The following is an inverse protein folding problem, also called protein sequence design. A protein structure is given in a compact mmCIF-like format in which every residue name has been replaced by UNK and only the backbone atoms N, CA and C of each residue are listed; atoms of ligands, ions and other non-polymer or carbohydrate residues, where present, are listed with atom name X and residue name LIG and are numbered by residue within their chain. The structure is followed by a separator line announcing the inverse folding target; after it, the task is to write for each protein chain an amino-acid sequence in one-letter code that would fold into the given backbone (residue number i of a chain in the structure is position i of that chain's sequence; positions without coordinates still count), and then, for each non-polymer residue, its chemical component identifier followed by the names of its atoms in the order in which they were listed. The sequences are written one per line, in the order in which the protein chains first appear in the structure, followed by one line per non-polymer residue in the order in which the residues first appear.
data_IF_335836009452
#
_entry.id   IF_335836009452
#
_cell.length_a   1.000
_cell.length_b   1.000
_cell.length_c   1.000
_cell.angle_alpha   90.00
_cell.angle_beta   90.00
_cell.angle_gamma   90.00
#
_symmetry.space_group_name_H-M   'P 1'
#
loop_
_entity.id
_entity.type
_entity.pdbx_description
1 polymer ?
#
# COMPACT_ATOMS: atom_id res chain seq x y z
N UNK A 1 4.58 18.52 23.62
CA UNK A 1 3.44 19.11 22.67
C UNK A 1 4.10 18.09 21.68
N UNK A 2 4.18 16.51 21.32
CA UNK A 2 4.84 15.79 20.12
C UNK A 2 4.15 15.94 19.10
N UNK A 3 4.95 16.34 17.94
CA UNK A 3 4.27 16.69 16.67
C UNK A 3 3.62 15.69 16.14
N UNK A 4 2.54 15.66 15.94
CA UNK A 4 1.72 15.11 15.19
C UNK A 4 1.77 14.69 13.80
N UNK A 5 2.41 16.14 13.02
CA UNK A 5 2.34 16.09 11.56
C UNK A 5 4.01 15.02 11.56
N UNK A 6 4.63 15.20 12.54
CA UNK A 6 5.75 14.29 12.38
C UNK A 6 6.08 12.91 12.24
N UNK A 7 5.05 12.51 13.17
CA UNK A 7 4.62 10.79 13.48
C UNK A 7 3.77 10.34 12.04
N UNK A 8 3.02 11.57 11.67
CA UNK A 8 2.16 10.91 10.70
C UNK A 8 3.12 10.86 9.26
N UNK A 9 3.85 11.49 9.27
CA UNK A 9 5.24 11.68 8.25
C UNK A 9 6.01 10.51 8.12
N UNK A 10 6.13 9.57 9.18
CA UNK A 10 6.78 8.45 9.12
C UNK A 10 6.45 7.00 8.99
N UNK A 11 4.98 7.22 8.62
CA UNK A 11 4.49 6.11 8.55
C UNK A 11 4.10 5.63 7.04
N UNK A 12 4.71 4.53 6.41
CA UNK A 12 4.98 4.26 4.94
C UNK A 12 2.67 4.30 4.68
N UNK A 13 2.52 5.08 3.43
CA UNK A 13 1.00 5.13 2.77
C UNK A 13 1.02 4.37 1.87
N UNK A 14 -0.01 3.59 1.57
CA UNK A 14 -0.36 2.94 0.08
C UNK A 14 -1.92 3.39 -0.24
N UNK A 15 -1.94 4.17 -1.37
CA UNK A 15 -3.58 4.01 -1.47
C UNK A 15 -3.83 3.59 -2.66
N UNK A 16 -5.31 2.74 -2.64
CA UNK A 16 -5.89 1.59 -3.59
C UNK A 16 -6.30 2.57 -4.60
N UNK A 17 -6.05 2.56 -5.53
CA UNK A 17 -6.87 2.99 -6.97
C UNK A 17 -6.98 2.45 -7.76
N UNK A 18 -7.78 2.44 -8.84
CA UNK A 18 -8.08 1.51 -9.85
C UNK A 18 -10.27 1.80 -10.32
N UNK A 19 -10.53 1.11 -11.09
CA UNK A 19 -11.72 1.31 -11.81
C UNK A 19 -12.65 0.85 -10.40
N UNK A 20 -13.77 1.83 -11.03
CA UNK A 20 -15.05 0.80 -10.10
C UNK A 20 -15.21 -0.73 -10.08
N UNK A 21 -15.61 -1.54 -9.49
CA UNK A 21 -15.79 -3.09 -9.43
C UNK A 21 -14.26 -4.18 -9.78
N UNK A 22 -12.92 -3.17 -9.63
CA UNK A 22 -12.15 -3.59 -10.31
C UNK A 22 -11.17 -4.56 -8.76
N UNK A 23 -11.90 -4.54 -7.74
CA UNK A 23 -12.09 -5.26 -6.31
C UNK A 23 -10.98 -4.71 -5.27
N UNK A 24 -10.90 -3.13 -5.34
CA UNK A 24 -10.08 -2.58 -4.20
C UNK A 24 -10.11 -2.80 -2.88
N UNK A 25 -11.91 -2.55 -2.67
CA UNK A 25 -12.78 -2.71 -1.29
C UNK A 25 -12.48 -4.38 -1.43
N UNK A 26 -12.76 -5.41 -1.81
CA UNK A 26 -12.00 -6.52 -1.71
C UNK A 26 -10.23 -6.91 -1.41
N UNK A 27 -9.75 -6.14 -2.11
CA UNK A 27 -8.18 -5.99 -1.53
C UNK A 27 -7.89 -5.71 -0.22
N UNK A 28 -8.03 -3.98 -0.32
CA UNK A 28 -8.39 -3.42 1.29
C UNK A 28 -8.58 -4.30 2.41
N UNK A 29 -9.96 -5.17 2.02
CA UNK A 29 -10.67 -5.79 3.46
C UNK A 29 -9.91 -7.52 3.70
N UNK A 30 -9.00 -7.80 2.34
CA UNK A 30 -8.18 -8.83 2.29
C UNK A 30 -6.76 -8.31 3.63
N UNK A 31 -6.27 -7.27 2.65
CA UNK A 31 -5.37 -6.78 3.25
C UNK A 31 -5.24 -6.10 5.45
N UNK A 32 -6.60 -5.72 5.36
CA UNK A 32 -6.68 -5.20 6.48
C UNK A 32 -6.86 -6.08 7.84
N UNK A 33 -7.67 -7.27 6.96
CA UNK A 33 -7.99 -8.26 7.49
C UNK A 33 -7.45 -9.00 9.03
N UNK A 34 -5.65 -9.07 8.39
CA UNK A 34 -4.98 -9.69 9.20
C UNK A 34 -4.83 -9.14 10.59
N UNK A 35 -4.72 -7.77 11.05
CA UNK A 35 -4.16 -7.04 11.98
C UNK A 35 -4.58 -5.67 12.29
N UNK A 36 -6.18 -6.04 12.49
CA UNK A 36 -6.61 -4.42 12.74
C UNK A 36 -6.89 -4.83 14.46
N UNK A 37 -5.31 -4.03 14.98
CA UNK A 37 -5.42 -3.35 15.88
C UNK A 37 -7.01 -1.85 15.43
N UNK A 38 -8.27 -1.86 16.17
CA UNK A 38 -9.09 -0.90 16.11
C UNK A 38 -8.41 -0.02 16.89
N UNK A 39 -8.01 0.48 16.69
CA UNK A 39 -7.67 2.27 16.87
C UNK A 39 -8.69 2.90 16.47
N UNK A 40 -10.08 3.25 17.20
CA UNK A 40 -10.89 4.35 17.15
C UNK A 40 -10.29 4.93 16.87
N UNK A 41 -9.97 5.51 15.40
CA UNK A 41 -9.73 7.47 14.84
C UNK A 41 -11.06 7.84 15.14
N UNK A 42 -11.18 8.74 16.30
CA UNK A 42 -12.37 9.26 16.58
C UNK A 42 -12.44 10.52 15.47
N UNK A 43 -12.99 10.19 14.26
CA UNK A 43 -13.96 11.16 13.19
C UNK A 43 -13.85 10.33 11.53
N UNK A 44 -14.84 9.55 12.08
CA UNK A 44 -15.54 9.04 10.67
C UNK A 44 -16.68 9.09 10.40
N UNK A 45 -16.75 10.66 9.28
CA UNK A 45 -17.55 10.75 8.80
C UNK A 45 -17.09 11.46 7.24
N UNK A 46 -16.79 10.77 6.11
CA UNK A 46 -16.78 10.87 4.92
C UNK A 46 -15.23 10.86 4.36
N UNK A 47 -14.38 10.22 5.41
CA UNK A 47 -13.47 9.90 4.77
C UNK A 47 -13.27 8.51 4.29
N UNK A 48 -12.05 8.67 2.68
CA UNK A 48 -11.82 7.56 2.09
C UNK A 48 -11.11 6.27 3.64
N UNK A 49 -11.30 4.97 3.38
CA UNK A 49 -11.40 3.88 4.68
C UNK A 49 -10.36 3.80 4.45
N UNK A 50 -9.88 4.17 5.89
CA UNK A 50 -8.24 4.42 6.20
C UNK A 50 -7.97 2.98 7.21
N UNK A 51 -7.01 1.96 6.97
CA UNK A 51 -6.61 1.23 7.91
C UNK A 51 -5.29 1.17 8.19
N UNK A 52 -4.57 1.25 9.56
CA UNK A 52 -3.10 0.44 9.77
C UNK A 52 -2.81 -0.77 9.80
N UNK A 53 -2.51 -1.24 8.79
CA UNK A 53 -2.00 -2.73 8.82
C UNK A 53 -0.38 -2.85 9.06
N UNK A 54 -0.23 -4.37 9.59
CA UNK A 54 0.87 -4.52 9.78
C UNK A 54 1.50 -5.48 8.78
N UNK A 55 2.64 -5.64 8.17
CA UNK A 55 3.30 -6.11 7.25
C UNK A 55 4.92 -6.87 8.05
N UNK A 56 5.47 -7.89 7.94
CA UNK A 56 6.42 -8.18 8.79
C UNK A 56 6.45 -7.93 10.27
N UNK A 57 7.12 -8.55 10.80
CA UNK A 57 7.44 -8.61 12.38
C UNK A 57 7.35 -7.13 13.33
N UNK A 58 6.15 -6.59 12.88
CA UNK A 58 5.86 -4.88 13.76
C UNK A 58 5.93 -4.10 12.70
N UNK A 59 6.26 -3.95 11.54
CA UNK A 59 6.59 -2.38 10.40
C UNK A 59 4.91 -1.88 9.83
N UNK A 60 4.64 -0.96 10.61
CA UNK A 60 3.03 -0.48 10.80
C UNK A 60 2.91 0.09 8.97
N UNK A 61 1.75 -0.06 8.40
CA UNK A 61 1.88 1.00 7.34
C UNK A 61 0.21 0.82 7.30
N UNK A 62 -0.59 2.66 6.61
CA UNK A 62 -1.30 3.11 6.53
C UNK A 62 -1.90 2.68 4.75
N UNK A 63 -3.01 1.65 4.91
CA UNK A 63 -3.62 1.73 3.51
C UNK A 63 -5.11 2.24 3.58
N UNK A 64 -5.09 3.00 2.26
CA UNK A 64 -6.62 3.60 1.95
C UNK A 64 -6.96 3.41 0.81
N UNK A 65 -8.53 3.08 0.89
CA UNK A 65 -9.45 2.44 0.01
C UNK A 65 -9.59 3.77 -0.65
N UNK A 66 -9.39 4.12 -1.65
CA UNK A 66 -10.25 5.10 -2.72
C UNK A 66 -11.19 4.86 -3.37
N UNK A 67 -12.05 6.31 -3.74
CA UNK A 67 -13.48 5.72 -4.12
C UNK A 67 -12.80 5.50 -5.61
N UNK A 68 -13.25 4.30 -6.24
CA UNK A 68 -13.55 3.64 -7.65
C UNK A 68 -13.90 4.46 -9.17
N UNK A 69 -13.01 4.85 -9.89
CA UNK A 69 -12.54 5.33 -10.83
C UNK A 69 -14.30 4.88 -12.02
N UNK A 70 -14.85 5.68 -12.50
CA UNK A 70 -16.21 5.44 -13.26
C UNK A 70 -15.89 5.58 -14.58
N UNK A 71 -16.40 4.70 -15.88
CA UNK A 71 -16.32 5.43 -17.01
C UNK A 71 -17.51 6.67 -17.25
N UNK A 72 -17.03 8.12 -17.75
CA UNK A 72 -17.84 8.42 -18.19
C UNK A 72 -18.27 9.61 -16.94
N UNK A 73 -17.79 10.12 -16.04
CA UNK A 73 -18.16 10.76 -14.80
C UNK A 73 -18.57 12.31 -15.62
N UNK A 74 -19.85 12.54 -14.85
CA UNK A 74 -20.67 13.97 -15.16
C UNK A 74 -19.53 14.94 -14.86
N UNK A 75 -19.53 15.57 -15.40
CA UNK A 75 -18.52 16.82 -15.01
C UNK A 75 -18.69 17.28 -13.96
N UNK A 76 -19.76 17.36 -13.47
CA UNK A 76 -20.35 17.64 -11.90
C UNK A 76 -19.61 16.69 -11.01
N UNK A 77 -19.35 15.58 -11.06
CA UNK A 77 -18.50 14.78 -10.30
C UNK A 77 -17.21 14.45 -10.58
N UNK A 78 -16.57 14.91 -11.81
CA UNK A 78 -15.59 15.33 -11.80
C UNK A 78 -14.19 15.87 -10.82
N UNK A 79 -15.06 16.79 -9.87
CA UNK A 79 -14.85 17.34 -8.95
C UNK A 79 -14.82 17.21 -7.62
N UNK A 80 -15.75 16.48 -7.36
CA UNK A 80 -15.98 15.52 -6.09
C UNK A 80 -14.82 14.75 -6.03
N UNK A 81 -14.41 14.12 -7.19
CA UNK A 81 -13.34 12.80 -7.20
C UNK A 81 -12.02 13.19 -7.35
N UNK A 82 -12.04 14.29 -7.93
CA UNK A 82 -10.51 14.83 -7.83
C UNK A 82 -10.41 15.38 -6.16
N UNK A 83 -11.55 15.85 -6.07
CA UNK A 83 -10.91 15.82 -3.76
C UNK A 83 -10.86 14.32 -3.42
N UNK A 84 -11.32 13.76 -3.93
CA UNK A 84 -10.96 12.23 -3.08
C UNK A 84 -9.44 11.38 -3.59
N UNK A 85 -8.89 11.72 -4.96
CA UNK A 85 -7.88 11.48 -5.34
C UNK A 85 -6.69 12.29 -4.99
N UNK A 86 -7.46 13.59 -4.12
CA UNK A 86 -6.03 14.82 -3.74
C UNK A 86 -5.50 14.02 -2.78
N UNK A 87 -6.36 13.01 -1.87
CA UNK A 87 -5.79 12.51 -0.56
C UNK A 87 -4.75 11.37 -0.92
N UNK A 88 -4.87 11.04 -2.03
CA UNK A 88 -3.85 10.05 -2.24
C UNK A 88 -2.67 10.43 -2.37
N UNK A 89 -2.62 11.69 -2.77
CA UNK A 89 -1.11 12.93 -3.15
C UNK A 89 -0.16 12.24 -2.08
N UNK A 90 -0.61 12.36 -1.12
CA UNK A 90 -0.04 12.18 0.01
C UNK A 90 0.63 10.59 0.22
N UNK A 91 0.09 9.76 -0.41
CA UNK A 91 0.43 8.07 -0.27
C UNK A 91 2.16 8.19 -0.66
N UNK A 92 2.92 7.29 -0.45
CA UNK A 92 4.04 6.86 -1.13
C UNK A 92 4.26 5.58 -2.08
N UNK A 93 3.04 5.05 -2.01
CA UNK A 93 2.76 4.29 -3.15
C UNK A 93 1.36 4.38 -3.55
N UNK A 94 0.80 3.92 -5.06
CA UNK A 94 -0.10 3.73 -5.85
C UNK A 94 -0.17 2.62 -5.99
N UNK A 95 -1.22 2.04 -5.12
CA UNK A 95 -1.82 0.56 -5.30
C UNK A 95 -2.89 0.47 -6.48
N UNK A 96 -2.61 0.11 -7.81
CA UNK A 96 -3.22 0.19 -9.09
C UNK A 96 -4.35 -1.47 -9.25
N UNK A 97 -5.56 -1.17 -8.86
CA UNK A 97 -6.13 -2.63 -8.52
C UNK A 97 -6.98 -2.48 -10.38
N UNK A 98 -6.63 -3.46 -10.93
CA UNK A 98 -7.40 -3.67 -12.15
C UNK A 98 -8.08 -5.56 -12.63
N UNK A 99 -9.26 -4.83 -12.84
CA UNK A 99 -10.17 -6.14 -13.16
C UNK A 99 -9.48 -6.83 -14.72
N UNK A 100 -8.76 -7.95 -14.63
CA UNK A 100 -8.27 -8.54 -15.44
C UNK A 100 -8.75 -9.50 -16.55
N UNK A 101 -9.96 -9.86 -15.77
CA UNK A 101 -11.53 -10.43 -16.66
C UNK A 101 -12.09 -9.50 -17.68
N UNK A 102 -12.09 -8.24 -17.41
CA UNK A 102 -12.82 -7.19 -18.09
C UNK A 102 -12.80 -6.93 -19.54
N UNK A 103 -13.62 -7.51 -20.32
CA UNK A 103 -12.76 -7.33 -21.74
C UNK A 103 -12.45 -5.75 -22.75
N UNK A 104 -12.66 -4.62 -21.52
CA UNK A 104 -11.62 -3.55 -21.52
C UNK A 104 -10.85 -2.81 -20.55
N UNK A 105 -10.35 -4.10 -20.12
CA UNK A 105 -8.92 -3.82 -18.82
C UNK A 105 -8.50 -2.98 -19.29
N UNK A 106 -7.61 -2.80 -20.50
CA UNK A 106 -6.82 -2.37 -21.20
C UNK A 106 -6.86 -0.62 -21.16
N UNK A 107 -8.06 -0.65 -22.00
CA UNK A 107 -8.59 0.94 -21.72
C UNK A 107 -9.08 1.27 -20.44
N UNK A 108 -9.16 0.65 -19.25
CA UNK A 108 -9.68 0.74 -18.14
C UNK A 108 -8.11 1.15 -17.50
N UNK A 109 -7.33 0.37 -17.73
CA UNK A 109 -5.74 1.00 -16.99
C UNK A 109 -5.17 2.38 -17.31
N UNK A 110 -5.22 2.43 -18.93
CA UNK A 110 -5.03 3.56 -19.67
C UNK A 110 -5.55 5.27 -18.65
N UNK A 111 -6.88 5.00 -18.73
CA UNK A 111 -7.71 5.77 -18.03
C UNK A 111 -7.36 6.09 -16.72
N UNK A 112 -7.17 5.36 -16.16
CA UNK A 112 -6.88 5.83 -14.91
C UNK A 112 -5.35 6.27 -14.68
N UNK A 113 -3.91 5.70 -15.41
CA UNK A 113 -2.85 6.45 -15.96
C UNK A 113 -3.16 7.88 -16.42
N UNK A 114 -3.87 8.46 -16.83
CA UNK A 114 -3.93 8.96 -17.58
C UNK A 114 -4.25 10.48 -16.46
N UNK A 115 -5.38 9.88 -15.74
CA UNK A 115 -5.93 10.51 -14.68
C UNK A 115 -4.38 10.53 -13.81
N UNK A 116 -3.52 10.09 -13.34
CA UNK A 116 -2.28 10.16 -12.26
C UNK A 116 -1.26 11.14 -13.26
N UNK A 117 -1.60 11.42 -14.38
CA UNK A 117 -1.01 12.34 -14.97
C UNK A 117 -1.52 13.81 -14.81
N UNK A 118 -3.06 13.53 -15.16
CA UNK A 118 -3.49 15.25 -15.36
C UNK A 118 -3.91 16.01 -13.34
N UNK A 119 -3.48 14.55 -12.60
CA UNK A 119 -3.29 15.19 -11.41
C UNK A 119 -2.25 15.40 -10.46
N UNK A 120 -1.16 15.12 -11.47
CA UNK A 120 0.52 15.69 -11.27
C UNK A 120 1.10 14.74 -9.91
N UNK A 121 0.15 12.85 -10.24
CA UNK A 121 0.78 12.31 -9.09
C UNK A 121 1.94 11.13 -9.51
N UNK A 122 2.07 11.43 -10.97
CA UNK A 122 2.86 10.30 -11.30
C UNK A 122 4.62 10.28 -11.19
N UNK A 123 4.60 11.76 -10.17
CA UNK A 123 5.97 11.51 -9.25
C UNK A 123 5.98 10.18 -8.28
N UNK A 124 4.63 9.64 -7.95
CA UNK A 124 4.50 8.31 -6.77
C UNK A 124 4.69 7.31 -8.13
N UNK A 125 5.49 6.16 -6.92
CA UNK A 125 5.83 4.78 -6.88
C UNK A 125 4.77 4.18 -7.66
N UNK A 126 4.37 3.36 -8.50
CA UNK A 126 3.10 2.66 -8.88
C UNK A 126 3.43 0.78 -8.66
N UNK A 127 2.62 0.18 -8.01
CA UNK A 127 2.30 -0.96 -8.03
C UNK A 127 1.11 -1.40 -8.90
N UNK A 128 0.80 -2.77 -9.59
CA UNK A 128 -0.07 -2.94 -10.13
C UNK A 128 -0.59 -4.34 -9.86
N UNK A 129 -1.50 -4.57 -9.36
CA UNK A 129 -2.44 -5.91 -9.24
C UNK A 129 -3.66 -5.79 -10.34
N UNK A 130 -3.03 -6.95 -11.25
CA UNK A 130 -4.19 -7.79 -12.03
C UNK A 130 -5.02 -8.70 -11.03
N UNK A 131 -6.23 -8.17 -10.80
CA UNK A 131 -6.99 -8.87 -10.03
C UNK A 131 -8.11 -9.41 -10.90
N UNK A 132 -8.80 -10.63 -10.36
CA UNK A 132 -9.79 -11.89 -11.38
C UNK A 132 -9.36 -12.70 -11.64
N UNK A 133 -8.11 -12.97 -11.77
CA UNK A 133 -7.47 -14.12 -12.37
C UNK A 133 -8.22 -15.59 -12.27
N UNK A 134 -9.17 -15.98 -11.06
CA UNK A 134 -9.96 -16.32 -11.28
C UNK A 134 -10.73 -16.80 -12.18
N UNK A 135 -11.43 -15.90 -12.88
CA UNK A 135 -12.60 -15.32 -14.13
C UNK A 135 -12.02 -15.10 -15.23
N UNK A 136 -10.23 -14.95 -15.29
CA UNK A 136 -10.16 -15.27 -16.76
C UNK A 136 -9.96 -16.69 -17.49
N UNK A 137 -9.82 -16.92 -18.84
CA UNK A 137 -9.47 -18.10 -19.23
C UNK A 137 -7.85 -18.54 -19.35
N UNK A 138 -7.66 -19.67 -19.46
CA UNK A 138 -6.52 -20.27 -19.50
C UNK A 138 -5.41 -19.72 -20.44
N UNK A 139 -6.72 -19.21 -21.37
CA UNK A 139 -5.54 -18.65 -22.93
C UNK A 139 -5.03 -17.40 -22.78
N UNK A 140 -5.63 -17.08 -21.77
CA UNK A 140 -5.31 -15.30 -21.56
C UNK A 140 -3.61 -15.34 -21.08
N UNK A 141 -3.12 -14.82 -21.97
CA UNK A 141 -1.67 -14.44 -21.54
C UNK A 141 -1.67 -13.56 -20.55
N UNK A 142 -0.60 -13.46 -19.71
CA UNK A 142 -0.60 -12.65 -18.18
C UNK A 142 -0.64 -10.93 -18.36
N UNK A 143 -1.40 -10.39 -18.14
CA UNK A 143 -2.55 -8.89 -18.70
C UNK A 143 -0.77 -7.83 -18.77
N UNK A 144 -1.11 -7.21 -19.44
CA UNK A 144 -0.30 -5.79 -20.17
C UNK A 144 1.43 -5.75 -18.87
N UNK A 145 2.47 -5.74 -19.99
CA UNK A 145 3.28 -5.75 -19.55
C UNK A 145 3.32 -4.04 -18.12
N UNK A 146 3.25 -4.24 -17.28
CA UNK A 146 3.10 -3.27 -16.18
C UNK A 146 4.05 -3.88 -15.16
N UNK A 147 5.05 -2.85 -15.02
CA UNK A 147 6.33 -3.58 -14.16
C UNK A 147 6.47 -2.14 -12.85
N UNK A 148 5.60 -2.54 -11.90
CA UNK A 148 5.70 -4.17 -11.16
C UNK A 148 4.48 -4.38 -11.06
N UNK A 149 4.17 -5.44 -11.05
CA UNK A 149 2.42 -6.00 -11.25
C UNK A 149 2.80 -7.63 -10.63
N UNK A 150 1.25 -8.05 -10.18
CA UNK A 150 1.35 -9.57 -10.05
C UNK A 150 -0.05 -9.74 -10.44
N UNK A 151 -0.16 -10.88 -10.67
CA UNK A 151 -1.61 -11.70 -11.72
C UNK A 151 -2.42 -12.33 -10.59
N UNK A 152 -3.46 -12.03 -9.86
CA UNK A 152 -4.00 -12.52 -8.72
C UNK A 152 -5.76 -12.72 -8.69
N UNK A 153 -6.20 -13.62 -7.57
CA UNK A 153 -7.98 -13.18 -7.35
C UNK A 153 -7.70 -13.02 -5.76
N UNK A 154 -8.32 -12.18 -5.30
CA UNK A 154 -8.87 -11.83 -3.88
C UNK A 154 -9.64 -12.73 -3.12
N UNK A 155 -10.21 -13.86 -4.26
CA UNK A 155 -10.78 -14.59 -3.84
C UNK A 155 -9.97 -16.45 -3.56
N UNK A 156 -8.82 -16.11 -3.97
CA UNK A 156 -8.05 -17.24 -4.00
C UNK A 156 -7.03 -17.48 -3.01
N UNK A 157 -7.42 -18.14 -1.90
CA UNK A 157 -6.70 -17.76 -0.34
C UNK A 157 -5.01 -17.97 -0.59
N UNK A 158 -4.16 -18.62 -1.47
CA UNK A 158 -3.19 -18.56 -1.91
C UNK A 158 -2.05 -17.20 -2.59
N UNK A 159 -3.14 -16.70 -3.13
CA UNK A 159 -2.94 -15.26 -3.74
C UNK A 159 -2.51 -13.89 -2.89
N UNK A 160 -3.37 -14.42 -0.93
CA UNK A 160 -3.27 -13.41 0.00
C UNK A 160 -1.72 -13.19 0.15
N UNK A 161 -0.99 -14.54 0.38
CA UNK A 161 0.57 -14.41 1.13
C UNK A 161 1.58 -13.65 -0.47
N UNK A 162 0.44 -14.22 -1.38
CA UNK A 162 1.63 -13.47 -2.75
C UNK A 162 1.76 -12.15 -2.54
N UNK A 163 0.29 -11.27 -2.77
CA UNK A 163 0.13 -9.79 -2.81
C UNK A 163 0.87 -9.18 -1.45
N UNK A 164 0.98 -10.03 -0.12
CA UNK A 164 1.42 -9.85 0.91
C UNK A 164 3.22 -9.68 0.61
N UNK A 165 3.69 -10.44 0.43
CA UNK A 165 5.03 -10.61 -0.17
C UNK A 165 5.30 -9.58 -1.41
N UNK A 166 4.50 -9.31 -2.56
CA UNK A 166 4.93 -8.13 -3.12
C UNK A 166 4.88 -7.34 -3.06
N UNK A 167 4.04 -6.44 -1.67
CA UNK A 167 4.10 -5.43 -1.65
C UNK A 167 5.48 -5.09 -0.31
N UNK A 168 5.19 -5.90 0.19
CA UNK A 168 6.63 -5.97 0.77
C UNK A 168 8.12 -5.48 0.28
N UNK A 169 8.09 -6.06 -1.33
CA UNK A 169 9.10 -5.85 -1.79
C UNK A 169 9.41 -5.12 -2.94
N UNK A 170 7.65 -3.74 -2.85
CA UNK A 170 7.61 -2.75 -3.37
C UNK A 170 7.71 -1.51 -2.02
N UNK A 171 7.38 -1.45 -0.84
CA UNK A 171 8.28 -0.81 -0.09
C UNK A 171 9.56 -1.04 0.77
N UNK A 172 10.10 -2.04 0.64
CA UNK A 172 11.53 -2.06 0.52
C UNK A 172 12.04 -1.36 -0.52
N UNK A 173 12.12 -1.27 -1.71
CA UNK A 173 12.43 -0.74 -2.79
C UNK A 173 12.28 0.79 -2.65
N UNK A 174 11.53 1.31 -2.28
CA UNK A 174 10.82 2.54 -1.68
C UNK A 174 11.67 3.23 -0.49
N UNK A 175 12.17 2.34 0.63
CA UNK A 175 13.04 3.00 2.17
C UNK A 175 14.22 2.69 1.40
N UNK A 176 14.92 3.64 1.98
CA UNK A 176 16.27 3.67 2.44
C UNK A 176 16.89 2.64 3.62
N UNK A 177 18.13 1.78 3.34
CA UNK A 177 18.72 0.62 3.98
C UNK A 177 19.65 1.54 5.41
N UNK A 178 19.73 0.64 6.37
CA UNK A 178 20.15 1.61 7.61
C UNK A 178 20.38 0.11 8.43
N UNK A 179 21.21 0.35 8.95
CA UNK A 179 22.31 0.19 10.01
C UNK A 179 22.57 0.47 11.43
N UNK A 180 21.92 0.26 12.60
CA UNK A 180 22.07 0.91 13.87
C UNK A 180 22.79 -0.21 14.88
N UNK A 181 23.15 0.24 15.79
CA UNK A 181 23.53 -0.10 16.87
C UNK A 181 22.51 0.02 18.09
N UNK A 182 21.85 -0.78 18.46
CA UNK A 182 21.35 0.00 19.61
C UNK A 182 21.50 -1.21 21.00
N UNK A 183 21.96 -0.13 22.16
CA UNK A 183 21.87 -1.15 23.14
C UNK A 183 20.81 -2.04 24.33
N UNK A 184 21.05 -3.30 24.43
CA UNK A 184 19.99 -3.99 24.85
C UNK A 184 19.26 -3.22 25.87
N UNK A 185 19.54 -2.30 26.69
CA UNK A 185 18.88 -1.24 28.09
C UNK A 185 17.86 -0.56 27.11
N UNK A 186 17.76 -0.14 26.11
CA UNK A 186 17.50 0.99 25.06
C UNK A 186 15.79 0.39 24.36
N UNK A 187 15.18 0.23 25.17
CA UNK A 187 14.08 -0.44 25.02
C UNK A 187 13.09 0.18 24.00
N UNK A 188 12.68 1.60 24.53
CA UNK A 188 12.07 2.51 23.68
C UNK A 188 12.53 2.71 22.24
N UNK A 189 14.15 2.48 22.29
CA UNK A 189 14.76 2.99 20.72
C UNK A 189 14.27 1.37 20.20
N UNK A 190 14.44 0.58 20.43
CA UNK A 190 14.05 -0.87 19.82
C UNK A 190 12.35 -0.99 19.57
N UNK A 191 12.04 -0.82 20.58
CA UNK A 191 10.16 -0.67 20.39
C UNK A 191 10.24 0.40 19.16
N UNK A 192 10.66 1.86 18.83
CA UNK A 192 10.52 2.44 17.61
C UNK A 192 11.07 2.20 16.13
N UNK A 193 12.07 1.40 16.76
CA UNK A 193 12.51 1.05 15.09
C UNK A 193 11.20 -0.44 14.55
N UNK A 194 11.17 -0.98 15.73
CA UNK A 194 10.29 -2.24 15.30
C UNK A 194 8.93 -1.66 14.95
N UNK A 195 8.57 -0.37 15.19
CA UNK A 195 7.31 -0.10 14.75
C UNK A 195 7.35 0.88 13.01
N UNK A 196 8.43 1.25 13.19
CA UNK A 196 8.89 2.51 11.96
C UNK A 196 10.13 2.33 10.80
N UNK A 197 10.50 0.91 11.26
CA UNK A 197 10.97 0.27 10.11
C UNK A 197 10.80 -0.54 9.56
N UNK A 198 11.50 -1.26 8.72
CA UNK A 198 11.23 -2.99 8.20
C UNK A 198 12.49 -3.21 8.43
N UNK A 199 12.56 -4.19 9.64
CA UNK A 199 13.66 -5.08 10.37
C UNK A 199 13.76 -6.24 9.33
N UNK A 200 15.04 -6.20 8.53
CA UNK A 200 15.24 -7.35 8.04
C UNK A 200 16.16 -7.99 8.98
N UNK A 201 17.42 -7.83 9.71
CA UNK A 201 17.87 -8.21 10.73
C UNK A 201 18.12 -7.50 12.02
N UNK A 202 18.36 -8.77 13.02
CA UNK A 202 18.17 -8.42 14.59
C UNK A 202 19.21 -9.01 15.25
N UNK A 203 20.21 -8.98 15.50
CA UNK A 203 21.52 -9.99 15.75
C UNK A 203 22.37 -9.14 16.98
N UNK A 204 22.27 -9.86 18.16
CA UNK A 204 22.35 -9.70 19.57
C UNK A 204 24.21 -9.76 19.53
N UNK A 205 24.99 -8.60 19.85
CA UNK A 205 26.32 -8.50 20.28
C UNK A 205 26.43 -8.87 21.81
N UNK A 206 26.89 -10.25 22.38
CA UNK A 206 27.14 -10.09 23.62
C UNK A 206 28.34 -9.04 24.00
N UNK A 207 29.38 -8.88 23.40
CA UNK A 207 30.36 -8.14 23.38
C UNK A 207 30.37 -6.95 24.11
N UNK A 208 29.14 -6.39 23.33
CA UNK A 208 28.50 -4.70 23.45
C UNK A 208 27.61 -5.02 24.55
N UNK A 209 26.77 -6.02 24.90
CA UNK A 209 25.27 -5.74 24.93
C UNK A 209 24.28 -5.33 23.98
N UNK A 210 24.58 -4.77 22.84
CA UNK A 210 23.99 -4.21 21.70
C UNK A 210 23.42 -4.99 20.66
N UNK A 211 22.30 -4.41 20.59
CA UNK A 211 21.50 -5.26 19.00
C UNK A 211 21.79 -4.63 17.84
N UNK A 212 22.99 -4.99 16.83
CA UNK A 212 23.17 -4.33 15.54
C UNK A 212 21.69 -4.66 14.64
N UNK A 213 20.81 -4.16 14.08
CA UNK A 213 19.24 -3.80 13.38
C UNK A 213 19.84 -3.62 12.10
N UNK A 214 19.87 -4.30 11.07
CA UNK A 214 19.46 -3.93 9.65
C UNK A 214 18.09 -4.00 9.15
N UNK A 215 17.98 -3.05 8.05
CA UNK A 215 16.37 -2.66 7.26
C UNK A 215 16.28 -1.77 6.68
N UNK A 216 15.46 -1.36 6.50
CA UNK A 216 15.46 -0.05 5.44
C UNK A 216 14.01 0.67 6.33
N UNK A 217 14.20 2.27 6.48
CA UNK A 217 13.70 3.35 6.49
C UNK A 217 12.90 4.19 5.57
N UNK A 218 12.05 5.11 5.88
CA UNK A 218 11.54 5.97 4.99
C UNK A 218 12.54 7.33 5.59
N UNK A 219 12.95 7.97 4.56
CA UNK A 219 14.08 9.43 4.84
C UNK A 219 13.46 10.44 5.23
#
# INVERSE_FOLDING_TARGET
MVDRSREQNQVYQIALIGYTNAGKSSWFNVLAGETTFEKDLLFATLDPKTRQIQINDGFNLIISDTVGFIQKLPTTLIAAFKSTLEEAKGADLLLHVVDASHSEYRSQYDTVNQLINDLDMSHIPQAVIFNKKDQCSDSDDSPVSASPSIFVSSRVEGDKSKVKAFLIAQVKAALSYYEEKVPSTNADRLYFLKQHTLIEEMNFDPTNEDYVITGYKKQ
#
